data_IF_384448112670
#
_entry.id   IF_384448112670
#
_cell.length_a   1.000
_cell.length_b   1.000
_cell.length_c   1.000
_cell.angle_alpha   90.00
_cell.angle_beta   90.00
_cell.angle_gamma   90.00
#
_symmetry.space_group_name_H-M   'P 1'
#
loop_
_entity.id
_entity.type
_entity.pdbx_description
1 polymer ?
#
# COMPACT_ATOMS: atom_id res chain seq x y z
N UNK A 1 14.75 -13.10 -51.16
CA UNK A 1 15.61 -12.41 -49.56
C UNK A 1 14.66 -11.02 -49.18
N UNK A 2 13.91 -11.48 -48.29
CA UNK A 2 13.13 -9.96 -47.71
C UNK A 2 13.54 -9.09 -46.96
N UNK A 3 14.09 -7.84 -47.42
CA UNK A 3 14.48 -6.41 -46.66
C UNK A 3 13.62 -6.54 -45.22
N UNK A 4 14.17 -6.47 -44.24
CA UNK A 4 13.74 -6.32 -43.28
C UNK A 4 14.21 -4.65 -42.89
N UNK A 5 13.16 -3.88 -43.04
CA UNK A 5 13.22 -2.42 -42.86
C UNK A 5 13.17 -2.54 -41.44
N UNK A 6 14.47 -2.45 -40.98
CA UNK A 6 14.90 -1.52 -39.54
C UNK A 6 14.47 0.07 -39.78
N UNK A 7 13.28 0.39 -39.44
CA UNK A 7 13.13 2.00 -39.06
C UNK A 7 14.10 2.29 -37.89
N UNK A 8 14.91 3.11 -38.22
CA UNK A 8 15.87 3.73 -36.93
C UNK A 8 14.85 5.03 -36.44
N UNK A 9 14.25 4.47 -35.33
CA UNK A 9 13.68 5.41 -34.50
C UNK A 9 15.28 6.16 -33.81
N UNK A 10 15.12 7.39 -34.02
CA UNK A 10 16.34 8.00 -34.15
C UNK A 10 16.18 8.84 -32.51
N UNK A 11 15.59 8.19 -31.50
CA UNK A 11 15.40 8.76 -30.26
C UNK A 11 17.06 8.43 -29.10
N UNK A 12 16.93 9.06 -28.76
CA UNK A 12 18.28 8.96 -27.56
C UNK A 12 17.78 7.93 -26.54
N UNK A 13 19.08 6.99 -26.81
CA UNK A 13 18.64 5.59 -26.10
C UNK A 13 18.60 6.06 -24.46
N UNK A 14 17.11 5.67 -23.91
CA UNK A 14 17.03 6.69 -22.27
C UNK A 14 17.51 5.32 -21.87
N UNK A 15 17.83 4.03 -22.24
CA UNK A 15 18.14 2.79 -20.47
C UNK A 15 16.76 2.06 -20.61
N UNK A 16 15.60 2.94 -20.52
CA UNK A 16 14.10 2.25 -20.11
C UNK A 16 14.23 1.07 -20.19
N UNK A 17 14.51 0.93 -21.81
CA UNK A 17 14.01 -0.49 -22.25
C UNK A 17 14.87 -1.47 -21.58
N UNK A 18 15.90 -1.35 -21.41
CA UNK A 18 16.90 -2.55 -21.23
C UNK A 18 16.46 -2.47 -19.48
N UNK A 19 16.70 -1.53 -18.61
CA UNK A 19 15.67 -1.69 -17.68
C UNK A 19 14.57 -2.59 -17.18
N UNK A 20 13.59 -2.74 -18.16
CA UNK A 20 12.50 -3.18 -17.79
C UNK A 20 12.57 -4.78 -18.18
N UNK A 21 13.74 -5.38 -19.03
CA UNK A 21 14.31 -6.53 -19.30
C UNK A 21 15.21 -7.11 -18.28
N UNK A 22 15.74 -6.26 -17.34
CA UNK A 22 16.39 -6.70 -16.10
C UNK A 22 15.56 -6.15 -14.93
N UNK A 23 14.57 -5.92 -14.66
CA UNK A 23 13.41 -5.50 -13.50
C UNK A 23 13.21 -6.75 -12.58
N UNK A 24 12.66 -7.71 -13.55
CA UNK A 24 12.17 -9.50 -12.62
C UNK A 24 13.76 -9.77 -12.17
N UNK A 25 15.25 -10.00 -12.69
CA UNK A 25 16.32 -10.01 -11.88
C UNK A 25 16.59 -9.26 -10.69
N UNK A 26 16.40 -7.55 -11.03
CA UNK A 26 16.63 -6.78 -9.44
C UNK A 26 15.80 -7.37 -8.28
N UNK A 27 14.53 -7.69 -8.88
CA UNK A 27 13.37 -7.80 -7.61
C UNK A 27 14.06 -9.05 -6.97
N UNK A 28 14.41 -9.79 -7.65
CA UNK A 28 14.97 -11.11 -6.95
C UNK A 28 16.36 -11.07 -6.31
N UNK A 29 17.40 -10.60 -6.72
CA UNK A 29 18.14 -9.39 -6.89
C UNK A 29 17.98 -8.77 -4.96
N UNK A 30 17.45 -8.30 -4.91
CA UNK A 30 17.04 -7.06 -3.94
C UNK A 30 16.68 -8.05 -2.62
N UNK A 31 15.84 -9.13 -3.07
CA UNK A 31 15.50 -9.71 -1.84
C UNK A 31 16.70 -10.34 -1.21
N UNK A 32 17.42 -11.01 -1.76
CA UNK A 32 18.61 -11.44 -1.40
C UNK A 32 20.10 -10.95 -0.69
N UNK A 33 20.65 -11.11 0.44
CA UNK A 33 21.41 -10.54 1.17
C UNK A 33 22.81 -9.76 0.95
N UNK A 34 23.73 -10.86 0.02
CA UNK A 34 24.92 -10.70 -0.47
C UNK A 34 24.70 -9.63 -1.69
N UNK A 35 23.63 -10.40 -2.94
CA UNK A 35 23.37 -9.48 -3.48
C UNK A 35 22.29 -7.87 -3.61
N UNK A 36 21.92 -8.19 -2.49
CA UNK A 36 21.32 -6.74 -1.99
C UNK A 36 22.76 -5.95 -1.56
N UNK A 37 23.62 -6.01 -1.15
CA UNK A 37 24.55 -5.43 -0.64
C UNK A 37 25.20 -4.72 -1.91
N UNK A 38 25.23 -5.45 -3.00
CA UNK A 38 26.20 -5.15 -4.63
C UNK A 38 25.57 -3.75 -5.02
N UNK A 39 23.93 -4.28 -5.01
CA UNK A 39 23.17 -3.10 -5.75
C UNK A 39 23.02 -1.84 -4.90
N UNK A 40 23.25 -1.66 -3.68
CA UNK A 40 23.33 -0.58 -2.97
C UNK A 40 24.28 0.03 -3.37
N UNK A 41 25.60 -0.24 -3.39
CA UNK A 41 26.94 0.53 -3.88
C UNK A 41 26.43 0.51 -5.45
N UNK A 42 25.85 0.46 -5.95
CA UNK A 42 25.86 0.68 -7.28
C UNK A 42 24.47 1.63 -7.37
N UNK A 43 23.97 2.10 -6.18
CA UNK A 43 22.59 3.21 -6.47
C UNK A 43 21.36 3.01 -7.13
N UNK A 44 21.22 1.05 -6.67
CA UNK A 44 19.93 0.94 -7.79
C UNK A 44 18.47 1.73 -7.07
N UNK A 45 18.54 1.52 -5.75
CA UNK A 45 17.15 2.69 -5.31
C UNK A 45 16.96 3.43 -5.98
N UNK A 46 17.91 4.53 -6.39
CA UNK A 46 17.80 5.59 -6.60
C UNK A 46 17.53 5.55 -7.90
N UNK A 47 17.95 4.39 -9.22
CA UNK A 47 17.94 4.19 -10.37
C UNK A 47 16.51 3.99 -10.45
N UNK A 48 16.22 3.18 -9.50
CA UNK A 48 14.20 2.46 -9.48
C UNK A 48 13.33 3.74 -9.07
N UNK A 49 13.71 4.43 -8.37
CA UNK A 49 12.84 5.88 -8.06
C UNK A 49 12.96 6.58 -9.75
N UNK A 50 13.81 6.66 -10.30
CA UNK A 50 14.11 7.59 -11.17
C UNK A 50 13.33 6.96 -12.29
N UNK A 51 13.30 5.23 -12.54
CA UNK A 51 12.70 5.07 -13.10
C UNK A 51 10.39 5.16 -12.85
N UNK A 52 10.62 4.47 -11.72
CA UNK A 52 8.90 4.92 -11.87
C UNK A 52 8.51 6.55 -11.57
N UNK A 53 9.78 7.64 -11.12
CA UNK A 53 9.14 8.93 -11.85
C UNK A 53 8.83 9.28 -13.32
N UNK A 54 10.19 8.40 -14.28
CA UNK A 54 9.50 9.11 -15.11
C UNK A 54 8.05 8.24 -15.67
N UNK A 55 8.23 6.98 -15.67
CA UNK A 55 6.88 6.22 -15.73
C UNK A 55 5.75 7.09 -15.54
N UNK A 56 5.62 7.50 -14.41
CA UNK A 56 4.37 7.77 -13.64
C UNK A 56 4.24 9.44 -14.67
N UNK A 57 5.39 10.01 -15.02
CA UNK A 57 5.67 11.45 -15.66
C UNK A 57 4.45 10.83 -16.66
N UNK A 58 5.04 10.01 -17.66
CA UNK A 58 4.43 9.54 -19.02
C UNK A 58 3.02 8.96 -18.50
N UNK A 59 2.64 8.44 -17.58
CA UNK A 59 1.38 7.94 -17.74
C UNK A 59 1.01 9.24 -17.48
N UNK A 60 0.60 9.96 -16.45
CA UNK A 60 0.08 11.55 -16.52
C UNK A 60 -0.14 12.32 -18.08
N UNK A 61 0.92 12.23 -18.90
CA UNK A 61 0.77 12.75 -20.29
C UNK A 61 0.03 12.31 -21.57
N UNK A 62 -0.14 10.96 -20.78
CA UNK A 62 -1.30 10.48 -21.82
C UNK A 62 -2.71 10.72 -22.11
N UNK A 63 -2.92 11.83 -21.49
CA UNK A 63 -4.31 11.87 -21.03
C UNK A 63 -5.79 11.01 -21.91
N UNK A 64 -6.26 9.81 -21.19
CA UNK A 64 -7.39 9.70 -22.35
C UNK A 64 -7.34 8.08 -22.65
N UNK A 65 -5.72 8.03 -23.65
CA UNK A 65 -5.85 6.87 -23.83
C UNK A 65 -5.51 5.39 -22.75
N UNK A 66 -6.50 4.42 -23.37
CA UNK A 66 -6.36 3.26 -22.35
C UNK A 66 -4.77 2.92 -21.87
N UNK A 67 -4.41 3.62 -20.73
CA UNK A 67 -2.79 3.33 -20.34
C UNK A 67 -3.21 1.69 -19.67
N UNK A 68 -2.08 1.07 -20.47
CA UNK A 68 -1.78 -0.06 -20.52
C UNK A 68 -1.03 -0.37 -18.86
N UNK A 69 -1.46 -1.35 -18.72
CA UNK A 69 -0.78 -1.84 -17.38
C UNK A 69 0.18 -2.19 -17.46
N UNK A 70 1.46 -1.83 -17.00
CA UNK A 70 2.76 -1.83 -17.23
C UNK A 70 3.48 -2.66 -16.20
N UNK A 71 3.98 -3.76 -16.03
CA UNK A 71 3.96 -4.37 -14.67
C UNK A 71 5.40 -4.17 -14.37
N UNK A 72 6.21 -3.50 -15.48
CA UNK A 72 7.32 -2.78 -14.57
C UNK A 72 7.27 -2.20 -13.18
N UNK A 73 6.24 -1.10 -13.59
CA UNK A 73 6.23 -0.28 -12.27
C UNK A 73 6.15 -1.02 -11.18
N UNK A 74 5.19 -1.83 -11.43
CA UNK A 74 5.23 -2.53 -10.28
C UNK A 74 5.80 -3.96 -10.03
N UNK A 75 7.08 -4.24 -10.77
CA UNK A 75 7.98 -4.30 -10.41
C UNK A 75 9.51 -4.13 -9.99
N UNK A 76 9.06 -2.98 -10.36
CA UNK A 76 10.18 -1.73 -9.64
C UNK A 76 9.88 -1.58 -8.01
N UNK A 77 8.64 -1.22 -8.01
CA UNK A 77 8.04 -1.39 -6.84
C UNK A 77 8.34 -2.68 -5.87
N UNK A 78 8.31 -3.62 -6.06
CA UNK A 78 8.40 -4.46 -5.27
C UNK A 78 10.05 -5.00 -4.71
N UNK A 79 10.83 -4.41 -5.70
CA UNK A 79 12.00 -4.49 -5.61
C UNK A 79 12.42 -3.15 -4.89
N UNK A 80 11.93 -2.39 -4.76
CA UNK A 80 12.10 -1.20 -3.47
C UNK A 80 11.25 -1.49 -2.85
N UNK A 81 10.40 -2.45 -2.31
CA UNK A 81 9.64 -2.77 -0.88
C UNK A 81 10.94 -3.63 -0.20
N UNK A 82 11.54 -4.86 -0.96
CA UNK A 82 12.62 -5.50 -0.21
C UNK A 82 14.07 -4.66 0.30
N UNK A 83 14.18 -3.29 -0.25
CA UNK A 83 15.21 -2.21 0.11
C UNK A 83 14.42 -1.92 1.83
N UNK A 84 12.84 -1.27 1.18
CA UNK A 84 12.31 -0.61 2.81
C UNK A 84 12.24 -1.27 3.71
N UNK A 85 12.02 -2.70 2.99
CA UNK A 85 12.19 -3.65 4.55
C UNK A 85 13.36 -4.52 5.04
N UNK A 86 14.35 -4.08 4.41
CA UNK A 86 15.54 -4.85 4.54
C UNK A 86 16.87 -3.81 5.15
N UNK A 87 16.45 -2.46 4.76
CA UNK A 87 17.64 -1.41 4.83
C UNK A 87 17.39 0.04 5.43
N UNK A 88 16.22 -0.38 6.62
CA UNK A 88 15.11 1.09 6.82
C UNK A 88 16.25 2.05 7.44
N UNK A 89 17.71 2.18 7.87
CA UNK A 89 18.44 3.09 8.06
C UNK A 89 18.88 3.99 6.97
N UNK A 90 18.90 2.91 5.73
CA UNK A 90 19.21 4.18 4.08
C UNK A 90 17.75 4.15 4.05
N UNK A 91 16.71 4.01 4.39
CA UNK A 91 15.48 4.57 3.80
C UNK A 91 15.58 6.18 4.63
N UNK A 92 15.87 5.93 5.39
CA UNK A 92 15.91 7.04 6.54
C UNK A 92 16.80 8.34 6.23
N UNK A 93 17.58 7.78 5.48
CA UNK A 93 18.70 8.86 5.45
C UNK A 93 18.63 9.49 3.96
N UNK A 94 18.51 8.40 2.65
CA UNK A 94 19.13 8.21 1.57
C UNK A 94 17.93 9.39 0.96
N UNK A 95 18.42 10.06 0.10
CA UNK A 95 17.26 11.23 -0.39
C UNK A 95 16.56 10.67 -1.80
N UNK A 96 17.12 9.59 -2.25
CA UNK A 96 16.18 9.03 -3.24
C UNK A 96 15.00 8.35 -3.19
N UNK A 97 14.59 8.21 -1.26
CA UNK A 97 13.50 8.17 -0.46
C UNK A 97 12.61 9.20 -0.50
N UNK A 98 13.22 10.08 -0.29
CA UNK A 98 12.59 11.69 0.01
C UNK A 98 12.21 11.77 -1.66
N UNK A 99 12.49 11.72 -2.84
CA UNK A 99 11.86 11.45 -3.63
C UNK A 99 10.85 10.66 -3.61
N UNK A 100 10.86 9.34 -3.66
CA UNK A 100 10.31 8.28 -3.58
C UNK A 100 8.86 8.79 -2.99
N UNK A 101 8.65 8.85 -1.84
CA UNK A 101 7.64 9.70 -0.96
C UNK A 101 6.68 10.77 -1.34
N UNK A 102 7.40 12.13 -2.03
CA UNK A 102 6.64 13.13 -3.17
C UNK A 102 6.49 11.97 -4.05
N UNK A 103 6.68 11.65 -5.23
CA UNK A 103 6.37 10.16 -6.03
C UNK A 103 4.76 9.60 -5.37
N UNK A 104 4.81 9.27 -4.66
CA UNK A 104 3.63 8.29 -3.84
C UNK A 104 2.56 9.00 -3.46
N UNK A 105 2.82 10.31 -2.84
CA UNK A 105 1.97 10.91 -2.32
C UNK A 105 1.13 12.10 -3.40
N UNK A 106 1.78 12.12 -4.66
CA UNK A 106 1.29 12.53 -5.77
C UNK A 106 0.26 11.75 -6.77
N UNK A 107 1.00 10.86 -6.55
CA UNK A 107 0.56 9.38 -7.60
C UNK A 107 -0.65 8.70 -7.50
N UNK A 108 -0.59 8.45 -6.03
CA UNK A 108 -1.37 7.24 -5.21
C UNK A 108 -2.63 7.86 -5.00
N UNK A 109 -3.43 9.39 -5.26
CA UNK A 109 -4.37 10.04 -5.02
C UNK A 109 -5.13 9.64 -6.68
N UNK A 110 -4.52 9.98 -7.63
CA UNK A 110 -4.27 9.56 -9.03
C UNK A 110 -4.96 8.33 -9.37
N UNK A 111 -4.27 7.04 -8.66
CA UNK A 111 -4.10 5.81 -9.54
C UNK A 111 -5.14 4.79 -8.91
N UNK A 112 -5.64 5.31 -7.37
CA UNK A 112 -7.08 4.66 -6.91
C UNK A 112 -8.10 4.85 -7.60
N UNK A 113 -8.47 5.68 -8.83
CA UNK A 113 -9.44 6.46 -9.58
C UNK A 113 -9.06 5.22 -10.97
N UNK A 114 -8.17 4.44 -10.88
CA UNK A 114 -7.94 4.06 -12.36
C UNK A 114 -7.85 1.97 -11.94
N UNK A 115 -9.09 1.64 -12.21
CA UNK A 115 -9.29 0.45 -12.14
C UNK A 115 -8.47 -0.79 -12.55
N UNK A 116 -7.70 -0.38 -13.82
CA UNK A 116 -6.99 -1.14 -14.99
C UNK A 116 -5.38 -1.04 -14.42
N UNK A 117 -5.34 -0.04 -13.27
CA UNK A 117 -3.67 0.19 -12.74
C UNK A 117 -4.03 -0.17 -11.20
N UNK A 118 -5.18 -0.92 -10.36
CA UNK A 118 -4.85 -1.72 -9.22
C UNK A 118 -4.21 -2.02 -8.35
N UNK A 119 -3.31 -3.21 -8.92
CA UNK A 119 -2.46 -3.27 -8.71
C UNK A 119 -0.98 -2.60 -8.41
N UNK A 120 -1.18 -1.88 -9.86
CA UNK A 120 0.29 -0.48 -9.36
C UNK A 120 -0.65 0.61 -7.95
N UNK A 121 -1.84 0.74 -7.59
CA UNK A 121 -1.96 1.92 -6.59
C UNK A 121 -1.91 0.61 -5.63
N UNK A 122 -2.16 -0.53 -5.59
CA UNK A 122 -1.51 -1.36 -4.36
C UNK A 122 -0.22 -1.74 -3.78
N UNK A 123 0.40 -1.55 -4.93
CA UNK A 123 2.49 -1.60 -4.61
C UNK A 123 2.44 0.22 -4.00
N UNK A 124 1.90 0.82 -4.32
CA UNK A 124 2.55 2.60 -4.52
C UNK A 124 1.82 2.28 -2.99
N UNK A 125 0.43 2.11 -2.49
CA UNK A 125 0.00 2.22 -1.15
C UNK A 125 0.60 1.18 -0.43
N UNK A 126 1.32 0.07 -0.61
CA UNK A 126 2.36 -0.62 0.23
C UNK A 126 3.61 -0.21 0.60
N UNK A 127 4.17 0.40 -0.73
CA UNK A 127 5.51 1.10 -0.55
C UNK A 127 5.38 2.31 0.39
N UNK A 128 4.51 2.97 0.06
CA UNK A 128 4.32 4.38 0.87
C UNK A 128 4.10 4.07 2.34
N UNK A 129 3.49 3.05 2.80
CA UNK A 129 2.86 2.43 4.23
C UNK A 129 4.06 2.35 4.88
N UNK A 130 4.90 1.02 4.26
CA UNK A 130 6.15 0.79 4.38
C UNK A 130 7.28 1.81 5.22
N UNK A 131 7.09 2.76 4.18
CA UNK A 131 8.35 3.96 4.36
C UNK A 131 7.94 4.65 6.09
N UNK A 132 6.42 4.97 5.62
CA UNK A 132 5.49 5.75 6.76
C UNK A 132 5.68 5.08 7.95
N UNK A 133 6.14 3.88 7.87
CA UNK A 133 6.03 3.04 9.48
C UNK A 133 7.56 3.42 9.96
N UNK A 134 8.26 3.64 9.60
CA UNK A 134 10.11 4.15 9.95
C UNK A 134 10.10 5.25 10.18
N UNK A 135 9.24 6.24 9.83
CA UNK A 135 9.19 7.50 10.60
C UNK A 135 8.83 7.80 12.23
N UNK A 136 9.28 8.72 12.31
CA UNK A 136 9.04 9.21 13.92
C UNK A 136 7.89 10.42 13.42
N UNK A 137 7.14 10.44 14.56
CA UNK A 137 5.78 11.58 14.18
C UNK A 137 6.45 13.12 13.72
N UNK A 138 6.13 13.95 13.65
CA UNK A 138 6.31 14.91 12.73
C UNK A 138 6.32 15.93 14.24
N UNK A 139 7.71 16.89 14.67
CA UNK A 139 7.68 17.81 15.28
C UNK A 139 6.80 19.07 14.98
N UNK A 140 6.11 19.46 13.66
CA UNK A 140 5.57 19.89 13.71
C UNK A 140 4.02 19.86 12.87
N UNK A 141 3.23 20.49 12.46
CA UNK A 141 1.98 19.96 11.39
C UNK A 141 2.91 19.46 10.44
N UNK A 142 1.68 18.18 9.91
CA UNK A 142 1.96 17.10 9.37
C UNK A 142 1.71 17.91 7.45
N UNK A 143 2.97 17.13 6.90
CA UNK A 143 3.14 17.52 5.42
C UNK A 143 1.83 17.49 4.86
N UNK A 144 0.77 18.70 3.79
CA UNK A 144 0.13 18.21 3.01
C UNK A 144 0.19 16.82 2.10
N UNK A 145 1.35 16.95 1.81
CA UNK A 145 1.77 15.84 1.08
C UNK A 145 1.31 14.29 1.76
N UNK A 146 1.94 14.37 3.03
CA UNK A 146 1.85 13.10 3.67
C UNK A 146 0.51 12.74 4.01
N UNK A 147 -0.65 13.91 4.68
CA UNK A 147 -1.43 14.19 4.60
C UNK A 147 -2.34 13.27 3.53
N UNK A 148 -2.21 13.97 2.53
CA UNK A 148 -3.07 13.46 1.34
C UNK A 148 -2.56 11.83 1.15
N UNK A 149 -1.33 11.54 1.06
CA UNK A 149 -0.88 10.07 0.92
C UNK A 149 -1.80 8.98 2.01
N UNK A 150 -1.51 9.60 3.13
CA UNK A 150 -2.09 8.25 3.94
C UNK A 150 -4.11 8.53 4.06
N UNK A 151 -4.70 9.82 3.79
CA UNK A 151 -6.39 9.90 3.35
C UNK A 151 -6.51 8.93 2.19
N UNK A 152 -5.62 8.94 0.62
CA UNK A 152 -5.88 8.12 -0.27
C UNK A 152 -5.58 6.71 0.24
N UNK A 153 -4.31 6.42 0.89
CA UNK A 153 -4.11 4.79 1.21
C UNK A 153 -5.36 4.15 2.12
N UNK A 154 -6.17 5.04 2.77
CA UNK A 154 -6.97 4.69 3.96
C UNK A 154 -8.68 4.44 2.78
N UNK A 155 -8.40 5.35 2.01
CA UNK A 155 -9.96 4.87 1.07
C UNK A 155 -9.28 4.17 -0.31
N UNK A 156 -8.42 3.52 -0.37
CA UNK A 156 -8.16 2.49 -0.99
C UNK A 156 -8.36 1.47 0.09
N UNK A 157 -7.88 1.39 1.22
CA UNK A 157 -7.87 -0.26 1.93
C UNK A 157 -9.18 -0.12 2.35
N UNK A 158 -10.17 0.88 2.60
CA UNK A 158 -11.45 0.41 2.84
C UNK A 158 -12.11 -0.28 1.54
N UNK A 159 -12.42 0.58 0.50
CA UNK A 159 -12.09 -0.07 -0.56
C UNK A 159 -12.38 -1.85 -1.33
N UNK A 160 -11.67 -2.15 -1.01
CA UNK A 160 -10.95 -4.16 -0.78
C UNK A 160 -12.32 -4.82 -0.21
N UNK A 161 -13.19 -4.80 0.59
CA UNK A 161 -13.88 -5.50 1.31
C UNK A 161 -15.43 -4.75 1.50
N UNK A 162 -16.40 -5.85 1.27
CA UNK A 162 -17.79 -5.28 1.36
C UNK A 162 -18.62 -6.37 2.48
N UNK A 163 -19.90 -5.82 2.48
CA UNK A 163 -20.33 -6.87 3.71
C UNK A 163 -21.44 -7.22 2.92
N UNK A 164 -21.58 -7.14 1.39
CA UNK A 164 -22.20 -7.72 0.53
C UNK A 164 -24.17 -8.27 0.61
N UNK A 165 -24.59 -9.27 0.48
CA UNK A 165 -26.53 -9.10 0.56
C UNK A 165 -26.17 -9.49 2.48
N UNK A 166 -26.47 -8.69 3.01
CA UNK A 166 -26.76 -9.10 4.74
C UNK A 166 -27.27 -9.89 4.66
N UNK A 167 -27.64 -11.43 5.53
CA UNK A 167 -26.56 -11.49 6.18
C UNK A 167 -25.42 -12.48 5.64
N UNK A 168 -23.93 -12.73 5.55
CA UNK A 168 -23.52 -13.23 4.65
C UNK A 168 -21.71 -12.76 5.06
N UNK A 169 -20.82 -13.74 4.25
CA UNK A 169 -19.37 -13.88 4.83
C UNK A 169 -19.27 -12.05 4.03
N UNK A 170 -18.21 -11.89 4.53
CA UNK A 170 -17.05 -10.48 4.31
C UNK A 170 -16.91 -10.99 2.88
N UNK A 171 -16.88 -10.67 2.00
CA UNK A 171 -16.70 -10.82 0.25
C UNK A 171 -15.82 -9.69 -0.08
N UNK A 172 -15.09 -9.62 -1.19
CA UNK A 172 -14.02 -9.14 -1.74
C UNK A 172 -15.21 -8.27 -3.07
N UNK A 173 -14.73 -6.77 -2.61
CA UNK A 173 -15.72 -5.95 -3.15
C UNK A 173 -15.62 -6.29 -4.83
N UNK A 174 -16.51 -5.84 -5.97
CA UNK A 174 -16.48 -6.21 -7.52
C UNK A 174 -15.40 -5.47 -8.13
N UNK A 175 -14.59 -4.22 -7.61
CA UNK A 175 -14.09 -3.62 -8.29
C UNK A 175 -12.23 -3.99 -7.56
N UNK A 176 -12.13 -4.76 -7.13
CA UNK A 176 -11.12 -5.83 -6.37
C UNK A 176 -11.30 -6.93 -7.40
N UNK A 177 -11.84 -7.28 -7.04
CA UNK A 177 -12.64 -9.20 -7.52
C UNK A 177 -11.42 -9.65 -8.98
N UNK A 178 -11.38 -9.08 -9.78
CA UNK A 178 -10.57 -9.09 -10.67
C UNK A 178 -9.17 -9.56 -10.87
N UNK A 179 -8.63 -8.96 -10.08
CA UNK A 179 -6.77 -8.06 -9.33
C UNK A 179 -7.11 -8.59 -8.36
N UNK A 180 -7.86 -9.75 -7.16
CA UNK A 180 -7.66 -9.43 -6.06
C UNK A 180 -6.69 -10.84 -5.53
N UNK A 181 -6.68 -11.73 -7.00
CA UNK A 181 -5.41 -12.35 -6.76
C UNK A 181 -3.99 -12.01 -6.92
N UNK A 182 -3.46 -11.03 -7.22
CA UNK A 182 -2.79 -9.96 -7.51
C UNK A 182 -2.05 -9.13 -6.45
N UNK A 183 -3.63 -8.82 -6.00
CA UNK A 183 -3.58 -7.43 -5.33
C UNK A 183 -3.48 -7.56 -3.52
N UNK A 184 -4.41 -9.19 -3.29
CA UNK A 184 -4.48 -9.07 -2.23
C UNK A 184 -3.21 -9.15 -0.99
N UNK A 185 -2.16 -9.57 -1.21
CA UNK A 185 -0.91 -9.81 -0.51
C UNK A 185 -0.83 -8.43 -0.26
N UNK A 186 -0.54 -7.33 -1.18
CA UNK A 186 -0.08 -6.17 -0.94
C UNK A 186 -1.34 -5.50 0.00
N UNK A 187 -2.93 -5.46 0.15
CA UNK A 187 -3.82 -5.03 0.78
C UNK A 187 -3.43 -5.60 2.16
N UNK A 188 -3.34 -7.02 2.56
CA UNK A 188 -2.55 -7.29 3.35
C UNK A 188 -1.77 -7.04 4.22
N UNK A 189 -0.29 -6.43 3.31
CA UNK A 189 0.91 -5.84 3.63
C UNK A 189 0.71 -4.75 4.36
N UNK A 190 -0.13 -3.90 3.26
CA UNK A 190 -0.83 -2.38 3.87
C UNK A 190 -0.81 -2.42 4.66
N UNK A 191 -2.37 -3.34 5.27
CA UNK A 191 -3.10 -3.04 6.77
C UNK A 191 -1.59 -3.07 8.35
N UNK A 192 -0.81 -4.18 7.49
CA UNK A 192 0.06 -4.28 8.91
C UNK A 192 0.92 -3.51 9.07
N UNK A 193 1.44 -2.55 8.01
CA UNK A 193 2.15 -1.64 7.75
C UNK A 193 1.57 0.15 7.91
N UNK A 194 0.08 0.23 8.47
CA UNK A 194 -1.02 0.95 8.72
C UNK A 194 -0.85 0.74 10.03
N UNK A 195 -1.14 -0.37 10.89
CA UNK A 195 -0.94 -0.47 11.92
C UNK A 195 0.32 0.10 12.90
N UNK A 196 1.87 -0.71 11.67
CA UNK A 196 2.95 0.11 12.22
C UNK A 196 3.23 2.25 12.48
N UNK A 197 2.25 2.27 10.97
CA UNK A 197 2.59 3.73 11.18
C UNK A 197 1.73 4.17 11.88
N UNK A 198 0.66 3.79 12.65
CA UNK A 198 -0.14 4.31 13.79
C UNK A 198 0.60 4.08 15.03
N UNK A 199 1.79 3.52 15.14
CA UNK A 199 2.29 3.37 16.41
C UNK A 199 3.16 4.20 16.91
N UNK A 200 3.86 4.37 15.30
CA UNK A 200 5.29 5.36 14.69
C UNK A 200 4.63 7.08 15.00
N UNK A 201 3.73 7.04 14.48
CA UNK A 201 2.99 8.36 14.24
C UNK A 201 0.87 8.38 15.12
N UNK A 202 1.61 9.01 16.06
CA UNK A 202 -0.35 9.18 16.72
C UNK A 202 -1.00 9.63 16.03
N UNK A 203 -0.52 10.91 15.03
CA UNK A 203 -1.65 11.65 14.72
C UNK A 203 -2.42 11.13 13.21
N UNK A 204 -1.82 9.87 12.69
CA UNK A 204 -2.57 8.67 11.96
C UNK A 204 -3.93 7.90 12.61
N UNK A 205 -3.74 7.88 13.95
CA UNK A 205 -4.95 7.66 14.53
C UNK A 205 -6.11 8.24 14.53
N UNK A 206 -5.92 9.59 14.49
CA UNK A 206 -7.28 10.57 14.33
C UNK A 206 -7.69 10.75 12.78
N UNK A 207 -6.80 10.54 12.28
CA UNK A 207 -6.92 10.67 10.85
C UNK A 207 -7.69 9.51 9.91
N UNK A 208 -7.29 8.28 10.66
CA UNK A 208 -8.23 6.88 10.64
C UNK A 208 -9.86 6.82 10.58
N UNK A 209 -10.05 7.55 11.91
CA UNK A 209 -11.21 7.78 12.20
C UNK A 209 -12.05 9.22 11.11
N UNK A 210 -10.90 10.27 11.04
CA UNK A 210 -11.69 11.31 9.96
C UNK A 210 -11.72 10.73 8.45
N UNK A 211 -11.31 9.93 8.42
CA UNK A 211 -11.65 9.29 6.58
C UNK A 211 -12.47 8.30 6.82
N UNK A 212 -13.27 8.16 8.01
CA UNK A 212 -14.25 6.93 8.17
C UNK A 212 -14.00 5.30 8.39
N UNK A 213 -12.31 5.03 7.66
CA UNK A 213 -12.17 3.47 7.48
C UNK A 213 -12.68 2.90 9.16
N UNK A 214 -12.23 3.28 10.01
CA UNK A 214 -12.32 2.38 11.15
C UNK A 214 -13.98 2.40 11.60
N UNK A 215 -14.55 3.49 11.01
CA UNK A 215 -16.24 3.26 11.29
C UNK A 215 -16.58 2.22 10.09
N UNK A 216 -16.03 2.32 9.43
CA UNK A 216 -16.55 1.68 7.85
C UNK A 216 -16.55 -0.15 8.31
N UNK A 217 -15.02 0.07 8.70
CA UNK A 217 -14.69 -1.66 8.80
C UNK A 217 -15.44 -2.41 10.44
N UNK A 218 -15.72 -1.53 11.06
CA UNK A 218 -16.62 -1.99 12.44
C UNK A 218 -17.90 -2.38 11.78
N UNK A 219 -18.35 -1.50 11.02
CA UNK A 219 -20.09 -1.70 10.35
C UNK A 219 -19.82 -2.54 10.05
N UNK A 220 -19.23 -2.71 8.43
CA UNK A 220 -19.03 -4.29 7.91
C UNK A 220 -18.93 -5.67 8.46
N UNK A 221 -17.96 -5.68 9.44
CA UNK A 221 -17.19 -6.73 9.91
C UNK A 221 -18.93 -7.22 11.51
N UNK A 222 -19.53 -6.05 11.64
CA UNK A 222 -20.42 -6.34 12.35
C UNK A 222 -22.03 -6.98 11.49
N UNK A 223 -21.93 -6.53 10.23
CA UNK A 223 -23.17 -6.80 9.51
C UNK A 223 -22.79 -8.46 8.89
N UNK A 224 -21.40 -8.74 8.68
CA UNK A 224 -21.63 -9.68 8.65
C UNK A 224 -21.17 -10.97 9.19
N UNK A 225 -21.93 -12.11 9.05
CA UNK A 225 -21.91 -13.83 9.53
C UNK A 225 -20.91 -14.07 9.44
N UNK A 226 -20.00 -13.77 8.94
CA UNK A 226 -18.42 -14.70 8.89
C UNK A 226 -17.27 -13.88 9.06
N UNK A 227 -16.14 -14.20 9.10
CA UNK A 227 -14.75 -13.74 8.95
C UNK A 227 -14.33 -13.93 7.44
N UNK A 228 -13.61 -12.73 6.51
CA UNK A 228 -12.62 -13.20 5.96
C UNK A 228 -11.85 -14.51 6.05
N UNK A 229 -10.99 -14.95 4.92
CA UNK A 229 -9.95 -15.68 5.12
C UNK A 229 -8.88 -15.48 6.00
N UNK A 230 -8.57 -16.46 6.61
CA UNK A 230 -7.83 -16.60 7.63
C UNK A 230 -6.69 -15.37 7.44
N UNK A 231 -5.56 -15.41 6.88
CA UNK A 231 -4.97 -14.19 6.43
C UNK A 231 -5.15 -13.03 6.75
N UNK A 232 -6.88 -12.54 5.75
CA UNK A 232 -7.38 -11.22 5.79
C UNK A 232 -7.85 -10.97 7.11
N UNK A 233 -8.56 -11.99 7.65
CA UNK A 233 -8.97 -11.86 8.77
C UNK A 233 -7.46 -11.13 10.12
N UNK A 234 -6.56 -11.79 9.76
CA UNK A 234 -5.39 -11.61 11.09
C UNK A 234 -4.48 -9.76 10.49
N UNK A 235 -4.93 -9.81 9.13
CA UNK A 235 -4.71 -8.54 8.83
C UNK A 235 -5.21 -7.17 9.40
N UNK A 236 -6.40 -7.64 8.99
CA UNK A 236 -7.38 -6.72 10.10
C UNK A 236 -7.62 -6.51 11.12
N UNK A 237 -7.71 -7.65 12.29
CA UNK A 237 -7.35 -7.83 13.56
C UNK A 237 -6.05 -6.92 13.88
N UNK A 238 -4.62 -7.38 13.56
CA UNK A 238 -3.38 -6.58 13.41
C UNK A 238 -3.59 -4.99 13.40
N UNK A 239 -4.45 -4.72 12.24
CA UNK A 239 -4.50 -3.13 12.73
C UNK A 239 -5.30 -2.72 13.12
N UNK A 240 -6.60 -2.82 13.46
CA UNK A 240 -7.61 -2.72 14.68
C UNK A 240 -6.60 -2.83 16.28
N UNK A 241 -6.14 -3.64 16.72
CA UNK A 241 -5.33 -3.82 17.64
C UNK A 241 -4.32 -2.34 17.57
N UNK A 242 -3.51 -2.48 16.85
CA UNK A 242 -2.97 -1.39 16.67
C UNK A 242 -3.34 0.38 16.67
N UNK A 243 -4.44 0.58 16.36
CA UNK A 243 -5.51 1.45 16.67
C UNK A 243 -5.82 1.71 17.69
N UNK A 244 -6.47 0.44 18.48
CA UNK A 244 -6.98 0.45 19.94
C UNK A 244 -5.74 0.59 20.92
N UNK A 245 -4.52 0.15 20.91
CA UNK A 245 -3.45 0.02 21.56
C UNK A 245 -3.19 1.65 21.56
N UNK A 246 -3.21 2.67 20.30
CA UNK A 246 -2.05 3.55 20.48
C UNK A 246 -2.99 4.85 20.53
N UNK A 247 -4.60 4.65 20.33
CA UNK A 247 -5.56 5.58 20.39
C UNK A 247 -6.91 5.41 21.23
N UNK A 248 -6.58 6.12 22.35
CA UNK A 248 -7.79 6.03 23.06
C UNK A 248 -8.89 5.83 22.78
N UNK A 249 -9.55 6.99 21.78
CA UNK A 249 -10.59 7.01 21.25
C UNK A 249 -11.13 5.80 20.64
N UNK A 250 -10.27 5.49 19.12
CA UNK A 250 -10.14 4.23 18.70
C UNK A 250 -10.63 3.21 19.48
N UNK A 251 -10.23 2.72 21.15
CA UNK A 251 -9.66 1.82 21.97
C UNK A 251 -11.90 1.66 22.08
N UNK A 252 -11.99 2.70 22.58
CA UNK A 252 -13.38 2.81 23.18
C UNK A 252 -14.24 2.80 22.03
N UNK A 253 -14.02 3.41 20.67
CA UNK A 253 -15.19 2.77 19.44
C UNK A 253 -15.37 1.43 19.31
N UNK A 254 -14.39 1.12 19.19
CA UNK A 254 -14.03 -0.13 18.76
C UNK A 254 -14.58 -1.02 20.25
N UNK A 255 -14.41 -0.66 20.94
CA UNK A 255 -14.52 -1.67 22.53
C UNK A 255 -16.37 -1.60 22.35
N UNK A 256 -16.84 -0.06 22.10
CA UNK A 256 -18.40 -0.12 22.16
C UNK A 256 -19.03 -0.76 20.82
N UNK A 257 -18.21 -0.93 19.90
CA UNK A 257 -18.99 -1.65 18.46
C UNK A 257 -19.10 -3.17 19.05
N UNK A 258 -18.07 -4.09 19.72
CA UNK A 258 -17.68 -5.39 20.03
C UNK A 258 -18.63 -5.47 20.85
N UNK A 259 -19.05 -4.27 21.64
CA UNK A 259 -20.25 -4.72 22.71
C UNK A 259 -21.54 -4.70 22.29
N UNK A 260 -21.66 -4.64 21.40
CA UNK A 260 -23.18 -4.53 20.46
C UNK A 260 -23.39 -5.08 19.41
N UNK A 261 -22.02 -5.74 19.39
CA UNK A 261 -22.04 -6.38 18.09
C UNK A 261 -22.51 -7.99 17.84
N UNK A 262 -23.56 -8.27 17.06
CA UNK A 262 -23.94 -9.81 16.60
C UNK A 262 -23.14 -10.58 15.58
N UNK A 263 -22.16 -9.93 14.84
CA UNK A 263 -21.62 -10.48 13.43
C UNK A 263 -20.44 -10.95 13.93
N UNK A 264 -19.73 -10.63 12.59
CA UNK A 264 -18.16 -11.70 12.78
C UNK A 264 -17.04 -10.55 13.80
N UNK A 265 -17.42 -9.58 13.87
CA UNK A 265 -16.95 -9.00 15.21
C UNK A 265 -16.27 -9.24 16.20
N UNK A 266 -16.91 -9.37 16.61
CA UNK A 266 -17.16 -10.62 18.29
C UNK A 266 -15.87 -11.59 18.05
N UNK A 267 -15.82 -11.87 17.13
CA UNK A 267 -15.08 -13.59 16.35
C UNK A 267 -13.56 -13.04 16.34
N UNK A 268 -13.03 -11.87 16.72
CA UNK A 268 -12.08 -11.35 16.81
C UNK A 268 -11.19 -11.26 18.20
N UNK A 269 -10.60 -12.48 18.29
CA UNK A 269 -10.31 -12.84 20.24
C UNK A 269 -9.39 -11.77 20.76
N UNK A 270 -8.17 -11.38 19.73
CA UNK A 270 -6.82 -10.97 20.14
C UNK A 270 -7.59 -9.03 20.03
N UNK A 271 -8.24 -8.64 19.25
CA UNK A 271 -8.98 -7.37 19.59
C UNK A 271 -9.76 -7.48 20.63
N UNK A 272 -10.55 -7.80 20.62
CA UNK A 272 -11.28 -8.65 21.84
C UNK A 272 -10.75 -8.17 22.79
N UNK A 273 -9.21 -8.85 23.59
CA UNK A 273 -8.37 -9.01 24.69
C UNK A 273 -7.90 -7.42 24.70
N UNK A 274 -7.18 -6.57 23.66
CA UNK A 274 -6.88 -5.16 23.62
C UNK A 274 -8.12 -4.23 23.74
N UNK A 275 -9.08 -4.27 23.62
CA UNK A 275 -10.29 -3.72 24.46
C UNK A 275 -11.23 -3.51 25.53
N UNK A 276 -10.17 -4.67 26.10
CA UNK A 276 -10.84 -5.53 27.18
C UNK A 276 -12.42 -5.36 27.32
N UNK A 277 -12.61 -6.20 26.69
CA UNK A 277 -14.41 -7.03 26.06
C UNK A 277 -14.20 -8.07 26.12
N UNK A 278 -15.28 -8.11 28.21
CA UNK A 278 -15.41 -9.94 28.23
C UNK A 278 -16.09 -10.88 27.13
#
# INVERSE_FOLDING_TARGET
MSEMSVREETGAWTGKEALRYLLPALCHLSAEEEPRKVLLTLDTPALLVDFLSQCWTSLKGKGGVSSARDPSMETACSALLNFTVTEPERVRKDPCFRTLEALLSEALPVLVHKPRLLVLAANYCTLGLMIGRLKSAPTGSVEAGQRRFFSSALRFLRGALDSGSSPGPVRVSLGWAESWEEAAELWRLSLQALGGCVRAQPWIGSLVREEGWLKHTLAMLSQCSALPEQHTQGALEEALCAMADQCPVCKVEIGDAMRNDKGALISLRKLKKSVGVK
#
